data_IF_633604882410
#
_entry.id   IF_633604882410
#
_cell.length_a   1.000
_cell.length_b   1.000
_cell.length_c   1.000
_cell.angle_alpha   90.00
_cell.angle_beta   90.00
_cell.angle_gamma   90.00
#
_symmetry.space_group_name_H-M   'P 1'
#
loop_
_entity.id
_entity.type
_entity.pdbx_description
1 polymer ?
#
# COMPACT_ATOMS: atom_id res chain seq x y z
N UNK A 1 34.84 -11.53 -38.88
CA UNK A 1 34.17 -11.45 -37.59
C UNK A 1 33.77 -10.59 -37.28
N UNK A 2 32.00 -10.27 -37.65
CA UNK A 2 31.32 -9.40 -36.66
C UNK A 2 30.15 -10.22 -35.97
N UNK A 3 29.42 -11.11 -36.54
CA UNK A 3 28.40 -11.57 -36.28
C UNK A 3 27.85 -12.67 -35.14
N UNK A 4 28.95 -12.76 -34.49
CA UNK A 4 28.60 -13.16 -33.25
C UNK A 4 28.67 -12.34 -32.20
N UNK A 5 29.18 -11.18 -32.26
CA UNK A 5 29.38 -10.02 -31.11
C UNK A 5 28.35 -9.32 -31.00
N UNK A 6 27.24 -9.17 -32.14
CA UNK A 6 26.30 -8.58 -32.22
C UNK A 6 25.14 -9.36 -31.83
N UNK A 7 25.04 -10.56 -31.71
CA UNK A 7 24.13 -11.82 -31.16
C UNK A 7 24.24 -11.82 -30.01
N UNK A 8 25.68 -11.36 -29.34
CA UNK A 8 25.73 -11.38 -27.80
C UNK A 8 25.52 -10.24 -27.00
N UNK A 9 25.46 -9.19 -27.42
CA UNK A 9 24.92 -7.90 -27.23
C UNK A 9 23.22 -7.99 -27.40
N UNK A 10 22.84 -8.19 -28.21
CA UNK A 10 21.13 -8.18 -28.62
C UNK A 10 20.72 -9.00 -27.19
N UNK A 11 21.43 -10.31 -26.96
CA UNK A 11 20.58 -10.87 -25.89
C UNK A 11 20.75 -10.95 -24.01
N UNK A 12 22.02 -9.58 -24.70
CA UNK A 12 22.26 -8.73 -23.05
C UNK A 12 20.90 -7.80 -23.03
N UNK A 13 20.85 -7.07 -23.52
CA UNK A 13 19.74 -5.85 -24.01
C UNK A 13 18.46 -6.43 -23.84
N UNK A 14 18.17 -7.88 -24.33
CA UNK A 14 17.21 -8.48 -23.91
C UNK A 14 16.44 -9.09 -23.02
N UNK A 15 17.61 -9.58 -22.11
CA UNK A 15 17.72 -10.06 -20.94
C UNK A 15 17.69 -8.93 -19.65
N UNK A 16 18.26 -8.12 -20.03
CA UNK A 16 18.35 -6.63 -19.12
C UNK A 16 16.86 -6.16 -19.20
N UNK A 17 16.29 -5.95 -20.27
CA UNK A 17 14.66 -5.13 -20.39
C UNK A 17 14.00 -6.26 -20.10
N UNK A 18 13.98 -7.77 -20.05
CA UNK A 18 13.08 -8.32 -18.78
C UNK A 18 13.63 -8.47 -17.48
N UNK A 19 14.91 -8.35 -16.94
CA UNK A 19 15.08 -7.68 -15.76
C UNK A 19 14.57 -6.12 -15.43
N UNK A 20 14.21 -5.63 -16.13
CA UNK A 20 13.91 -3.54 -15.81
C UNK A 20 12.08 -4.02 -15.69
N UNK A 21 11.68 -4.62 -16.53
CA UNK A 21 10.00 -4.96 -16.79
C UNK A 21 9.38 -5.79 -14.97
N UNK A 22 10.31 -6.64 -14.37
CA UNK A 22 9.80 -7.37 -13.63
C UNK A 22 10.68 -6.87 -11.89
N UNK A 23 10.26 -5.40 -12.06
CA UNK A 23 10.12 -5.16 -10.26
C UNK A 23 8.97 -4.69 -10.19
N UNK A 24 8.58 -5.70 -8.79
CA UNK A 24 7.30 -5.07 -8.07
C UNK A 24 7.80 -3.76 -7.22
N UNK A 25 6.85 -3.02 -8.08
CA UNK A 25 6.94 -1.34 -7.49
C UNK A 25 5.79 -1.97 -6.03
N UNK A 26 6.63 -2.19 -4.89
CA UNK A 26 6.25 -1.97 -3.48
C UNK A 26 5.65 -0.45 -3.35
N UNK A 27 4.64 0.10 -3.56
CA UNK A 27 3.60 0.90 -3.70
C UNK A 27 3.21 1.25 -2.03
N UNK A 28 3.85 1.64 -1.43
CA UNK A 28 3.18 2.40 0.15
C UNK A 28 2.68 2.90 0.02
N UNK A 29 1.38 3.19 0.33
CA UNK A 29 0.00 4.18 0.21
C UNK A 29 0.40 5.46 0.94
N UNK A 30 1.03 6.66 -0.29
CA UNK A 30 1.50 7.86 -0.17
C UNK A 30 0.46 8.89 -0.54
N UNK A 31 0.07 9.36 0.55
CA UNK A 31 -0.77 10.70 0.23
C UNK A 31 -0.34 12.16 0.13
N UNK A 32 -0.74 13.23 -0.42
CA UNK A 32 -0.58 14.10 -0.19
C UNK A 32 -0.67 14.62 1.60
N UNK A 33 0.02 15.57 1.69
CA UNK A 33 -0.75 16.29 3.64
C UNK A 33 -1.87 16.90 2.70
N UNK A 34 -2.86 16.89 3.57
CA UNK A 34 -3.90 17.84 3.44
C UNK A 34 -3.67 18.91 3.81
N UNK A 35 -4.76 20.08 3.71
CA UNK A 35 -4.39 21.39 4.16
C UNK A 35 -4.60 21.44 5.84
N UNK A 36 -4.41 22.54 6.52
CA UNK A 36 -4.46 22.99 7.96
C UNK A 36 -5.42 22.69 8.42
N UNK A 37 -6.17 21.92 9.59
CA UNK A 37 -7.17 21.79 9.70
C UNK A 37 -8.39 20.73 9.57
N UNK A 38 -7.47 20.00 8.34
CA UNK A 38 -7.73 18.56 7.53
C UNK A 38 -7.21 17.78 8.01
N UNK A 39 -8.05 16.51 8.94
CA UNK A 39 -7.14 15.34 9.50
C UNK A 39 -7.18 13.83 8.65
N UNK A 40 -8.12 14.07 7.62
CA UNK A 40 -8.47 12.91 7.08
C UNK A 40 -7.61 13.01 5.87
N UNK A 41 -6.95 11.62 5.29
CA UNK A 41 -6.27 11.23 3.97
C UNK A 41 -6.93 10.35 3.56
N UNK A 42 -6.62 9.94 2.48
CA UNK A 42 -7.17 8.85 1.18
C UNK A 42 -9.07 8.44 1.36
N UNK A 43 -9.10 7.41 0.67
CA UNK A 43 -10.54 6.96 0.72
C UNK A 43 -10.96 6.02 0.44
N UNK A 44 -12.37 5.28 0.97
CA UNK A 44 -12.60 4.06 1.52
C UNK A 44 -12.74 3.53 0.34
N UNK A 45 -12.43 2.02 0.19
CA UNK A 45 -12.37 1.09 -1.27
C UNK A 45 -12.76 -0.04 -1.02
N UNK A 46 -13.31 -1.04 -2.09
CA UNK A 46 -13.89 -2.04 -2.13
C UNK A 46 -13.41 -3.58 -3.00
N UNK A 47 -13.28 -4.62 -2.52
CA UNK A 47 -12.82 -5.44 -3.53
C UNK A 47 -13.86 -6.33 -3.57
N UNK A 48 -14.10 -7.33 -4.57
CA UNK A 48 -15.04 -8.78 -4.77
C UNK A 48 -13.78 -9.96 -4.16
N UNK A 49 -13.98 -10.49 -2.98
CA UNK A 49 -13.39 -11.58 -2.68
C UNK A 49 -13.30 -12.86 -3.95
N UNK A 50 -12.70 -13.64 -3.87
CA UNK A 50 -12.63 -14.60 -5.06
C UNK A 50 -12.89 -15.71 -4.08
N UNK A 51 -12.57 -17.06 -4.65
CA UNK A 51 -13.11 -18.30 -3.73
C UNK A 51 -11.93 -18.50 -2.95
N UNK A 52 -10.39 -18.38 -3.55
CA UNK A 52 -9.17 -18.67 -2.69
C UNK A 52 -9.03 -17.47 -1.75
N UNK A 53 -9.64 -17.02 -1.75
CA UNK A 53 -8.87 -15.26 -0.54
C UNK A 53 -9.34 -15.65 0.52
N UNK A 54 -8.94 -15.06 1.62
CA UNK A 54 -9.06 -14.71 2.85
C UNK A 54 -9.44 -13.42 3.54
N UNK A 55 -9.77 -13.01 4.48
CA UNK A 55 -9.69 -11.48 4.28
C UNK A 55 -7.97 -11.05 5.06
N UNK A 56 -7.54 -12.03 5.33
CA UNK A 56 -5.59 -11.64 5.59
C UNK A 56 -5.11 -11.71 4.12
N UNK A 57 -5.73 -12.73 3.39
CA UNK A 57 -5.03 -12.05 1.55
C UNK A 57 -5.23 -10.82 1.12
N UNK A 58 -6.23 -10.47 1.22
CA UNK A 58 -7.12 -9.05 0.38
C UNK A 58 -6.22 -8.03 1.58
N UNK A 59 -6.28 -7.97 2.86
CA UNK A 59 -5.46 -7.18 3.84
C UNK A 59 -4.14 -7.11 3.60
N UNK A 60 -3.57 -8.07 2.69
CA UNK A 60 -1.93 -8.16 2.37
C UNK A 60 -1.44 -7.62 1.19
N UNK A 61 -2.63 -7.57 0.44
CA UNK A 61 -2.79 -7.34 -1.42
C UNK A 61 -2.29 -5.86 -1.22
N UNK A 62 -3.29 -4.93 0.04
CA UNK A 62 -4.14 -3.92 -0.01
C UNK A 62 -3.17 -2.74 1.14
N UNK A 63 -1.73 -3.31 1.87
CA UNK A 63 -1.36 -2.86 2.47
C UNK A 63 -1.93 -2.53 3.93
N UNK A 64 -3.15 -3.74 4.40
CA UNK A 64 -4.27 -3.30 5.54
C UNK A 64 -3.64 -4.36 6.77
N UNK A 65 -3.74 -4.14 8.31
CA UNK A 65 -3.43 -5.16 9.01
C UNK A 65 -4.65 -6.13 9.27
N UNK A 66 -4.70 -6.63 9.32
CA UNK A 66 -5.53 -7.83 9.87
C UNK A 66 -7.03 -7.26 10.85
N UNK A 67 -6.69 -7.04 11.83
CA UNK A 67 -7.31 -5.70 12.43
C UNK A 67 -7.93 -4.70 12.07
N UNK A 68 -7.46 -4.39 10.94
CA UNK A 68 -8.42 -3.01 10.41
C UNK A 68 -9.59 -3.61 9.32
N UNK A 69 -9.00 -4.82 8.70
CA UNK A 69 -10.04 -5.28 7.84
C UNK A 69 -11.11 -6.28 8.64
N UNK A 70 -10.76 -6.67 9.76
CA UNK A 70 -11.72 -7.22 9.94
C UNK A 70 -12.74 -6.51 10.94
N UNK A 71 -12.52 -5.46 10.99
CA UNK A 71 -13.30 -4.74 12.16
C UNK A 71 -14.57 -4.24 11.32
N UNK A 72 -13.69 -3.50 9.87
CA UNK A 72 -14.65 -2.79 9.12
C UNK A 72 -15.13 -3.90 8.34
N UNK A 73 -15.33 -5.53 8.29
CA UNK A 73 -16.75 -5.77 8.08
C UNK A 73 -17.03 -6.80 8.75
N UNK A 74 -17.43 -6.61 9.46
CA UNK A 74 -18.49 -7.85 10.50
C UNK A 74 -19.28 -8.34 10.24
N UNK A 75 -19.10 -10.02 10.49
CA UNK A 75 -20.14 -10.50 9.88
C UNK A 75 -19.38 -11.60 9.02
N UNK A 76 -18.24 -11.14 8.21
CA UNK A 76 -17.27 -11.74 7.10
C UNK A 76 -16.86 -12.91 7.75
N UNK A 77 -16.36 -14.18 7.90
CA UNK A 77 -15.91 -14.96 7.69
C UNK A 77 -14.37 -14.73 7.20
N UNK A 78 -13.19 -14.41 8.45
CA UNK A 78 -12.15 -14.18 8.17
C UNK A 78 -11.08 -14.84 6.97
N UNK A 79 -11.31 -16.51 7.17
CA UNK A 79 -10.83 -17.43 6.66
C UNK A 79 -11.77 -17.64 5.56
N UNK A 80 -12.83 -17.60 5.24
CA UNK A 80 -14.07 -17.75 3.95
C UNK A 80 -14.43 -16.54 3.80
N UNK A 81 -14.17 -15.69 3.21
CA UNK A 81 -15.10 -15.29 3.19
C UNK A 81 -16.54 -15.44 1.94
N UNK A 82 -15.48 -16.08 1.15
CA UNK A 82 -17.01 -17.08 0.37
C UNK A 82 -16.86 -15.98 -1.07
N UNK A 83 -16.59 -16.27 -2.25
CA UNK A 83 -16.85 -15.88 -3.97
C UNK A 83 -17.66 -14.76 -4.07
N UNK A 84 -17.77 -13.58 -4.01
CA UNK A 84 -18.59 -12.71 -4.93
C UNK A 84 -18.93 -11.47 -3.40
N UNK A 85 -18.75 -11.96 -2.49
CA UNK A 85 -18.34 -11.38 -1.18
C UNK A 85 -17.91 -9.58 -1.26
N UNK A 86 -18.71 -8.39 -1.34
CA UNK A 86 -18.20 -7.25 -1.12
C UNK A 86 -17.42 -7.12 0.28
N UNK A 87 -16.10 -6.65 0.05
CA UNK A 87 -15.24 -6.53 1.17
C UNK A 87 -14.77 -5.19 1.13
N UNK A 88 -14.97 -4.46 2.11
CA UNK A 88 -14.83 -3.06 2.86
C UNK A 88 -13.10 -2.96 2.95
N UNK A 89 -12.69 -1.92 2.57
CA UNK A 89 -11.22 -1.70 2.58
C UNK A 89 -11.21 -0.10 3.07
N UNK A 90 -10.77 -0.28 4.40
CA UNK A 90 -10.89 0.96 5.45
C UNK A 90 -9.49 1.83 5.29
N UNK A 91 -9.18 1.92 3.83
CA UNK A 91 -8.10 2.73 3.10
C UNK A 91 -7.88 4.05 3.41
N UNK A 92 -8.97 4.63 4.23
CA UNK A 92 -8.97 6.45 4.78
C UNK A 92 -8.80 6.26 5.82
N UNK A 93 -7.94 7.04 6.48
CA UNK A 93 -7.40 7.35 7.65
C UNK A 93 -7.39 8.59 8.31
N UNK A 94 -7.20 9.13 9.29
CA UNK A 94 -7.22 10.25 10.12
C UNK A 94 -5.86 10.12 10.72
N UNK A 95 -4.82 10.99 10.68
CA UNK A 95 -4.27 11.26 10.78
C UNK A 95 -3.41 11.44 12.25
N UNK A 96 -2.73 11.09 12.49
CA UNK A 96 -2.51 11.15 14.44
C UNK A 96 -2.43 13.01 14.76
N UNK A 97 -2.62 12.85 16.05
CA UNK A 97 -2.99 13.51 16.98
C UNK A 97 -1.11 13.95 17.32
N UNK A 98 -0.31 14.00 16.63
CA UNK A 98 1.29 14.55 17.14
C UNK A 98 1.79 15.57 15.64
N UNK A 99 3.16 15.74 16.16
CA UNK A 99 3.82 16.74 15.59
C UNK A 99 3.83 15.82 13.67
N UNK A 100 3.77 16.22 12.79
CA UNK A 100 3.84 15.26 11.16
C UNK A 100 4.65 15.84 10.93
N UNK A 101 6.05 14.65 11.56
CA UNK A 101 7.79 15.15 11.14
C UNK A 101 8.03 13.65 11.58
N UNK A 102 8.80 12.98 10.60
CA UNK A 102 9.30 11.96 10.14
C UNK A 102 8.61 10.66 11.18
N UNK A 103 8.85 10.33 11.60
CA UNK A 103 8.35 8.80 11.68
C UNK A 103 7.74 9.04 13.21
N UNK A 104 6.07 8.52 13.00
CA UNK A 104 5.02 8.48 13.84
C UNK A 104 4.70 7.19 13.97
N UNK A 105 4.27 6.53 15.63
CA UNK A 105 3.97 5.16 15.40
C UNK A 105 2.58 5.71 16.58
N UNK A 106 1.44 4.95 15.65
CA UNK A 106 0.02 5.07 16.18
C UNK A 106 -0.80 4.13 16.53
N UNK A 107 -0.11 3.64 18.06
CA UNK A 107 -0.30 2.41 18.63
C UNK A 107 -1.70 1.70 18.48
N UNK A 108 -2.99 2.79 19.00
CA UNK A 108 -4.55 2.61 18.49
C UNK A 108 -4.82 1.80 17.42
N UNK A 109 -4.04 2.75 16.29
CA UNK A 109 -4.41 2.52 15.42
C UNK A 109 -3.92 1.35 14.40
N UNK A 110 -2.79 1.10 15.13
CA UNK A 110 -1.72 -0.07 14.65
C UNK A 110 -0.68 0.50 13.30
N UNK A 111 -0.57 1.54 13.33
CA UNK A 111 -0.16 2.28 12.01
C UNK A 111 1.09 2.71 12.20
N UNK A 112 2.32 3.16 11.04
CA UNK A 112 2.88 3.97 11.62
C UNK A 112 2.94 5.02 10.26
N UNK A 113 3.17 6.19 10.63
CA UNK A 113 2.56 7.40 9.73
C UNK A 113 4.66 7.88 8.94
N UNK A 114 4.89 8.54 8.16
CA UNK A 114 6.01 8.82 7.77
C UNK A 114 6.08 10.03 7.10
N UNK A 115 6.15 11.07 7.76
CA UNK A 115 5.76 12.58 7.29
C UNK A 115 7.12 12.76 6.58
N UNK A 116 6.58 13.40 5.33
CA UNK A 116 7.54 14.20 4.50
C UNK A 116 7.51 15.42 4.16
N UNK A 117 8.64 16.40 4.40
CA UNK A 117 8.55 17.48 4.39
C UNK A 117 7.84 18.47 2.98
N UNK A 118 7.17 19.23 2.91
CA UNK A 118 7.31 19.89 1.41
C UNK A 118 8.71 20.13 1.05
N UNK A 119 9.01 20.43 -0.24
CA UNK A 119 10.35 20.45 -0.94
C UNK A 119 9.95 20.93 -2.43
N UNK A 120 10.82 22.24 -2.78
CA UNK A 120 10.47 22.91 -3.96
C UNK A 120 8.87 23.19 -4.44
N UNK A 121 8.56 23.47 -3.61
CA UNK A 121 7.08 23.88 -3.88
C UNK A 121 5.84 22.86 -4.49
N UNK A 122 6.56 21.28 -3.78
CA UNK A 122 5.61 20.17 -4.28
C UNK A 122 5.22 20.39 -2.18
N UNK A 123 3.80 19.78 -2.46
CA UNK A 123 3.44 19.37 -1.16
C UNK A 123 3.75 18.66 -0.46
N UNK A 124 3.91 18.72 1.37
CA UNK A 124 4.13 17.20 1.95
C UNK A 124 3.53 16.34 1.72
N UNK A 125 4.22 15.02 1.99
CA UNK A 125 3.63 13.80 1.66
C UNK A 125 3.73 12.91 2.92
N UNK A 126 2.50 11.98 3.11
CA UNK A 126 2.75 10.94 4.52
C UNK A 126 2.64 9.39 3.75
N UNK A 127 3.68 8.67 4.04
CA UNK A 127 3.55 7.55 3.99
C UNK A 127 2.77 6.67 4.92
N UNK A 128 1.96 5.48 5.09
CA UNK A 128 1.40 4.77 6.17
C UNK A 128 1.58 3.49 5.76
N UNK A 129 2.03 2.52 6.84
CA UNK A 129 2.14 1.37 7.11
C UNK A 129 1.47 0.86 8.10
N UNK A 130 0.79 -0.65 7.77
CA UNK A 130 0.16 -1.81 9.34
C UNK A 130 1.37 -2.14 9.76
N UNK A 131 1.23 -2.24 11.07
CA UNK A 131 2.32 -2.86 12.26
C UNK A 131 1.19 -3.58 12.65
N UNK A 132 2.33 -4.75 13.03
CA UNK A 132 1.86 -5.34 14.06
C UNK A 132 2.65 -5.60 15.30
N UNK A 133 1.86 -6.34 16.44
CA UNK A 133 3.15 -6.21 17.85
C UNK A 133 2.83 -7.37 18.51
#
# INVERSE_FOLDING_TARGET
MPMQMQRFISLIIFAFGWLLAGMPSSLAATFELPPEGEDAIGEISFVVASEADTLLDIARRHGLGYNEITRANPGIDPWLPREGTLVILPTQYVLPKAPRRGLVLNIPQMRLFYFIEPKNGQPGKVITHPMGI
#
